data_IF_555557710965
#
_entry.id   IF_555557710965
#
_cell.length_a   1.000
_cell.length_b   1.000
_cell.length_c   1.000
_cell.angle_alpha   90.00
_cell.angle_beta   90.00
_cell.angle_gamma   90.00
#
_symmetry.space_group_name_H-M   'P 1'
#
loop_
_entity.id
_entity.type
_entity.pdbx_description
1 polymer ?
#
# COMPACT_ATOMS: atom_id res chain seq x y z
N UNK A 1 -0.41 -0.83 6.92
CA UNK A 1 -1.88 -1.78 6.63
C UNK A 1 -1.64 -1.89 5.18
N UNK A 2 -1.42 -3.21 4.99
CA UNK A 2 -1.85 -3.71 3.31
C UNK A 2 -3.15 -3.52 3.38
N UNK A 3 -3.68 -3.28 1.81
CA UNK A 3 -4.96 -3.57 0.92
C UNK A 3 -4.83 -3.29 -0.51
N UNK A 4 -5.55 -4.92 -0.77
CA UNK A 4 -5.71 -4.72 -2.22
C UNK A 4 -6.26 -3.62 -3.31
N UNK A 5 -5.58 -3.21 -4.17
CA UNK A 5 -6.15 -1.95 -5.18
C UNK A 5 -7.75 -2.60 -5.51
N UNK A 6 -8.41 -3.72 -5.25
CA UNK A 6 -9.63 -4.03 -5.94
C UNK A 6 -9.14 -4.63 -7.93
N UNK A 7 -8.16 -4.38 -8.20
CA UNK A 7 -7.48 -4.88 -9.23
C UNK A 7 -6.03 -5.44 -8.96
N UNK A 8 -5.02 -5.45 -9.68
CA UNK A 8 -3.91 -6.54 -9.93
C UNK A 8 -3.02 -5.85 -8.74
N UNK A 9 -3.16 -4.90 -8.26
CA UNK A 9 -2.10 -4.63 -7.03
C UNK A 9 -1.90 -4.63 -5.57
N UNK A 10 -0.98 -4.24 -4.56
CA UNK A 10 -1.50 -3.86 -2.91
C UNK A 10 -1.12 -2.67 -2.89
N UNK A 11 -1.45 -2.05 -1.99
CA UNK A 11 -1.50 -0.68 -1.42
C UNK A 11 -0.99 -0.81 -0.07
N UNK A 12 0.22 -0.06 0.09
CA UNK A 12 0.51 -0.18 1.55
C UNK A 12 0.42 1.08 2.39
N UNK A 13 -0.95 1.53 3.24
CA UNK A 13 -1.29 2.43 3.58
C UNK A 13 -0.28 2.82 5.13
N UNK A 14 0.07 3.90 5.23
CA UNK A 14 1.22 4.46 6.63
C UNK A 14 0.76 5.48 6.92
N UNK A 15 0.08 5.13 8.42
CA UNK A 15 -0.41 6.77 8.76
C UNK A 15 1.16 7.41 9.67
N UNK A 16 0.50 9.01 8.99
CA UNK A 16 1.52 10.08 9.53
C UNK A 16 1.32 10.65 10.54
N UNK A 17 0.13 10.74 11.11
CA UNK A 17 -0.46 11.43 12.60
C UNK A 17 -0.94 12.79 11.91
N UNK A 18 -1.11 13.51 12.57
CA UNK A 18 -1.70 14.98 12.17
C UNK A 18 -0.49 15.75 12.24
N UNK A 19 -0.59 17.57 11.40
CA UNK A 19 0.03 18.18 11.47
C UNK A 19 0.92 18.34 10.59
N UNK A 20 1.21 16.71 9.74
CA UNK A 20 2.39 16.47 8.47
C UNK A 20 2.14 16.94 7.32
N UNK A 21 3.14 17.99 6.94
CA UNK A 21 3.01 18.47 5.78
C UNK A 21 2.99 17.60 4.25
N UNK A 22 2.34 17.55 3.12
CA UNK A 22 2.33 16.62 2.33
C UNK A 22 3.94 16.47 1.94
N UNK A 23 4.85 17.56 1.22
CA UNK A 23 6.35 17.32 1.21
C UNK A 23 6.87 16.30 1.52
N UNK A 24 6.62 16.69 2.93
CA UNK A 24 7.67 15.70 4.10
C UNK A 24 6.82 14.14 3.98
N UNK A 25 6.02 13.93 3.89
CA UNK A 25 5.07 12.44 3.60
C UNK A 25 5.62 11.90 2.15
N UNK A 26 5.62 13.16 0.97
CA UNK A 26 5.97 12.55 -0.16
C UNK A 26 7.54 11.83 0.07
N UNK A 27 8.86 13.07 0.65
CA UNK A 27 9.59 12.35 0.97
C UNK A 27 10.27 11.27 1.71
N UNK A 28 9.46 11.32 2.46
CA UNK A 28 9.21 9.55 2.96
C UNK A 28 9.09 8.34 2.09
N UNK A 29 8.02 7.98 1.77
CA UNK A 29 7.31 7.61 0.82
C UNK A 29 8.59 7.07 -0.83
N UNK A 30 9.25 8.19 -0.94
CA UNK A 30 10.21 8.31 -2.22
C UNK A 30 11.12 7.53 -1.60
N UNK A 31 11.52 8.02 -0.21
CA UNK A 31 13.10 7.00 0.78
C UNK A 31 12.72 5.52 1.01
N UNK A 32 12.01 5.70 1.08
CA UNK A 32 10.96 4.12 1.20
C UNK A 32 11.18 2.98 -0.08
N UNK A 33 10.56 3.82 -1.00
CA UNK A 33 10.70 3.22 -2.52
C UNK A 33 12.06 3.08 -3.15
N UNK A 34 13.13 3.81 -2.60
CA UNK A 34 14.48 3.78 -3.04
C UNK A 34 15.00 2.56 -2.63
N UNK A 35 15.15 2.54 -1.09
CA UNK A 35 15.40 1.42 -0.59
C UNK A 35 14.82 0.01 -0.70
N UNK A 36 13.61 0.37 -0.97
CA UNK A 36 12.91 -1.12 -1.41
C UNK A 36 13.69 -1.46 -2.70
N UNK A 37 13.61 -0.80 -3.48
CA UNK A 37 13.94 -1.05 -4.81
C UNK A 37 15.66 -1.64 -4.81
N UNK A 38 16.53 -0.58 -3.88
CA UNK A 38 18.14 -1.06 -3.77
C UNK A 38 18.19 -2.49 -3.18
N UNK A 39 17.37 -3.31 -2.28
CA UNK A 39 17.36 -4.23 -1.61
C UNK A 39 17.03 -5.48 -2.48
N UNK A 40 15.86 -5.11 -3.11
CA UNK A 40 15.09 -6.26 -4.00
C UNK A 40 15.16 -5.92 -5.67
N UNK A 41 16.49 -5.37 -6.11
CA UNK A 41 16.71 -4.94 -7.44
C UNK A 41 15.81 -5.85 -8.26
N UNK A 42 16.16 -7.07 -8.43
CA UNK A 42 15.37 -8.37 -9.21
C UNK A 42 13.82 -8.34 -9.60
N UNK A 43 13.30 -7.95 -8.27
CA UNK A 43 11.49 -7.80 -8.06
C UNK A 43 10.40 -6.68 -8.55
N UNK A 44 11.91 -5.61 -7.66
CA UNK A 44 10.71 -4.50 -7.87
C UNK A 44 11.94 -3.05 -8.80
N UNK A 45 10.96 -2.16 -9.45
CA UNK A 45 11.62 -0.91 -9.87
C UNK A 45 10.81 0.29 -9.54
N UNK A 46 11.53 1.50 -9.59
CA UNK A 46 10.64 2.72 -9.65
C UNK A 46 10.65 3.76 -11.12
N UNK A 47 11.31 2.82 -12.03
CA UNK A 47 10.58 3.16 -13.60
C UNK A 47 9.04 3.28 -13.59
N UNK A 48 9.12 4.25 -14.18
CA UNK A 48 7.04 4.55 -14.86
C UNK A 48 7.33 3.95 -15.68
N UNK A 49 8.10 3.66 -17.09
CA UNK A 49 7.34 3.08 -18.27
C UNK A 49 7.73 1.34 -18.14
N UNK A 50 6.21 1.53 -18.54
CA UNK A 50 5.85 -0.23 -18.47
C UNK A 50 7.19 -1.24 -19.52
N UNK A 51 7.45 -0.22 -20.23
CA UNK A 51 8.49 -0.77 -21.57
C UNK A 51 10.23 -1.59 -20.73
N UNK A 52 10.23 -0.46 -19.83
CA UNK A 52 11.22 -0.57 -19.19
C UNK A 52 11.00 -0.97 -17.77
N UNK A 53 10.56 -1.58 -17.24
CA UNK A 53 10.24 -2.65 -16.46
C UNK A 53 10.83 -3.85 -16.22
N UNK A 54 10.50 -4.76 -17.10
CA UNK A 54 10.66 -6.11 -16.78
C UNK A 54 9.38 -6.40 -16.69
N UNK A 55 9.48 -7.93 -15.79
CA UNK A 55 8.93 -8.51 -14.95
C UNK A 55 8.72 -8.02 -13.53
N UNK A 56 9.27 -6.86 -13.22
CA UNK A 56 9.47 -6.10 -11.79
C UNK A 56 8.20 -5.78 -11.43
N UNK A 57 8.03 -5.67 -10.12
CA UNK A 57 6.99 -4.85 -9.49
C UNK A 57 7.18 -3.36 -9.70
N UNK A 58 6.07 -2.54 -9.83
CA UNK A 58 6.64 -0.71 -10.34
C UNK A 58 6.13 -0.35 -8.45
N UNK A 59 7.23 0.12 -7.91
CA UNK A 59 7.12 1.13 -6.76
C UNK A 59 6.31 2.31 -7.30
N UNK A 60 5.37 2.17 -6.89
CA UNK A 60 4.68 3.76 -6.85
C UNK A 60 4.60 4.26 -5.46
N UNK A 61 5.68 5.46 -5.39
CA UNK A 61 5.65 6.95 -4.53
C UNK A 61 4.63 7.94 -5.27
N UNK A 62 4.27 7.87 -6.24
CA UNK A 62 3.69 8.99 -7.21
C UNK A 62 2.25 9.47 -6.25
N UNK A 63 2.09 8.85 -5.81
CA UNK A 63 0.50 8.99 -5.16
C UNK A 63 0.17 9.64 -4.06
N UNK A 64 1.55 9.88 -3.28
CA UNK A 64 1.38 11.06 -2.20
C UNK A 64 1.60 12.79 -2.41
N UNK A 65 0.76 13.38 -2.26
CA UNK A 65 0.37 14.63 -3.22
C UNK A 65 -0.75 14.88 -2.12
N UNK A 66 -0.78 16.57 -2.39
CA UNK A 66 -2.20 17.12 -2.42
C UNK A 66 -2.68 17.21 -3.04
N UNK A 67 -2.65 16.96 -4.15
CA UNK A 67 -3.72 16.89 -5.56
C UNK A 67 -4.18 15.03 -6.01
N UNK A 68 -3.32 14.33 -5.47
CA UNK A 68 -3.36 12.70 -5.50
C UNK A 68 -4.24 12.12 -4.92
N UNK A 69 -5.22 11.36 -5.15
CA UNK A 69 -5.73 10.32 -4.88
C UNK A 69 -5.79 8.86 -4.66
N UNK A 70 -6.01 7.91 -4.10
CA UNK A 70 -5.73 6.92 -3.94
C UNK A 70 -7.75 6.05 -3.53
N UNK A 71 -7.38 5.02 -3.81
CA UNK A 71 -8.71 4.03 -3.89
C UNK A 71 -9.31 3.91 -2.42
N UNK A 72 -9.99 4.41 -1.22
CA UNK A 72 -10.13 4.21 0.08
C UNK A 72 -10.28 2.63 -0.08
N UNK A 73 -10.62 2.35 1.21
CA UNK A 73 -11.14 1.06 1.73
C UNK A 73 -12.28 0.76 1.44
N UNK A 74 -12.19 -0.42 1.28
CA UNK A 74 -13.95 -1.48 0.90
C UNK A 74 -14.46 -0.82 -0.23
N UNK A 75 -13.88 0.43 -0.90
CA UNK A 75 -14.56 1.03 -2.16
C UNK A 75 -14.47 -0.10 -3.20
N UNK A 76 -15.63 -0.34 -4.06
CA UNK A 76 -15.65 -1.39 -5.51
C UNK A 76 -14.79 -0.81 -6.71
N UNK A 77 -13.98 -1.19 -7.15
CA UNK A 77 -13.91 -1.03 -8.64
C UNK A 77 -14.81 -1.31 -10.00
N UNK A 78 -14.61 -0.56 -10.79
CA UNK A 78 -15.70 -0.42 -12.20
C UNK A 78 -14.62 -1.65 -13.08
N UNK A 79 -14.69 -2.95 -12.34
CA UNK A 79 -13.45 -3.47 -13.42
C UNK A 79 -14.41 -5.21 -13.38
N UNK A 80 -14.30 -5.89 -14.28
CA UNK A 80 -14.52 -7.30 -14.55
C UNK A 80 -14.39 -8.03 -13.46
N UNK A 81 -15.78 -8.14 -12.60
CA UNK A 81 -15.61 -9.15 -11.33
C UNK A 81 -15.76 -8.07 -10.02
N UNK A 82 -16.42 -6.71 -10.15
CA UNK A 82 -16.81 -5.62 -9.14
C UNK A 82 -15.29 -6.10 -7.92
N UNK A 83 -13.94 -6.07 -8.05
CA UNK A 83 -13.03 -6.30 -7.34
C UNK A 83 -13.32 -5.02 -6.07
N UNK A 84 -12.48 -5.18 -5.06
CA UNK A 84 -12.84 -4.49 -4.06
C UNK A 84 -11.08 -3.65 -3.65
N UNK A 85 -11.14 -2.65 -3.50
CA UNK A 85 -9.89 -2.26 -2.09
C UNK A 85 -9.86 -3.05 -0.69
N UNK A 86 -9.56 -4.23 -0.38
CA UNK A 86 -10.05 -5.08 0.43
C UNK A 86 -8.82 -4.65 1.56
N UNK A 87 -8.63 -3.93 2.64
CA UNK A 87 -7.88 -4.25 3.90
C UNK A 87 -7.70 -5.69 3.98
N UNK A 88 -6.25 -6.02 4.69
CA UNK A 88 -6.04 -6.99 5.10
C UNK A 88 -4.99 -7.12 6.56
N UNK A 89 -4.88 -8.23 6.61
CA UNK A 89 -4.10 -8.20 7.62
C UNK A 89 -2.24 -9.02 7.05
N UNK A 90 -1.54 -8.71 8.06
CA UNK A 90 -0.22 -8.80 7.00
C UNK A 90 -0.01 -10.24 7.04
N UNK A 91 -0.40 -11.30 7.47
CA UNK A 91 0.16 -12.47 7.51
C UNK A 91 -1.42 -13.25 6.07
N UNK A 92 -2.11 -12.48 5.89
CA UNK A 92 -2.76 -12.87 4.66
C UNK A 92 -2.01 -12.07 3.30
N UNK A 93 -0.85 -12.02 3.18
CA UNK A 93 0.18 -10.95 2.25
C UNK A 93 1.12 -12.18 1.90
N UNK A 94 0.36 -13.13 1.82
CA UNK A 94 1.53 -14.49 1.23
C UNK A 94 1.35 -14.74 -0.24
N UNK A 95 2.11 -15.53 -0.84
CA UNK A 95 2.10 -16.21 -2.62
C UNK A 95 0.79 -16.80 -3.15
N UNK A 96 -0.65 -17.35 -1.64
CA UNK A 96 -1.99 -17.87 -2.46
C UNK A 96 -3.01 -16.84 -2.35
N UNK A 97 -2.30 -15.67 -2.23
CA UNK A 97 -3.41 -13.76 -2.37
C UNK A 97 -4.05 -13.92 -3.45
N UNK A 98 -5.45 -14.68 -3.62
CA UNK A 98 -5.96 -14.13 -4.49
C UNK A 98 -6.42 -12.73 -4.55
N UNK A 99 -6.49 -12.04 -5.33
CA UNK A 99 -7.33 -10.67 -5.41
C UNK A 99 -8.61 -10.78 -5.55
N UNK A 100 -8.82 -11.46 -6.41
CA UNK A 100 -9.85 -11.82 -7.47
C UNK A 100 -11.15 -12.11 -6.46
N UNK A 101 -10.55 -12.81 -5.03
CA UNK A 101 -11.94 -13.34 -3.99
C UNK A 101 -12.21 -12.39 -3.57
N UNK A 102 -11.65 -11.07 -3.63
CA UNK A 102 -12.23 -9.93 -2.59
C UNK A 102 -13.38 -8.95 -3.73
N UNK A 103 -14.33 -9.05 -3.85
CA UNK A 103 -15.23 -8.27 -4.92
C UNK A 103 -16.16 -8.03 -4.32
N UNK A 104 -17.51 -7.28 -4.50
CA UNK A 104 -18.37 -6.60 -3.99
C UNK A 104 -19.38 -7.63 -3.60
N UNK A 105 -19.85 -8.97 -3.66
CA UNK A 105 -20.63 -10.15 -2.87
C UNK A 105 -19.78 -11.15 -1.98
N UNK A 106 -18.11 -10.79 -2.25
CA UNK A 106 -17.77 -11.65 -0.99
C UNK A 106 -16.90 -10.78 0.36
N UNK A 107 -16.44 -9.98 0.05
CA UNK A 107 -16.11 -8.69 1.12
C UNK A 107 -16.83 -8.55 2.39
N UNK A 108 -18.62 -8.14 2.15
CA UNK A 108 -19.52 -7.54 3.18
C UNK A 108 -19.33 -9.16 4.02
N UNK A 109 -19.75 -10.29 3.92
CA UNK A 109 -19.13 -11.45 4.71
C UNK A 109 -18.11 -11.81 5.43
N UNK A 110 -16.54 -11.40 4.38
CA UNK A 110 -15.86 -11.81 5.18
C UNK A 110 -15.50 -10.20 6.72
N UNK A 111 -15.78 -9.27 6.51
CA UNK A 111 -16.32 -8.07 7.54
C UNK A 111 -16.62 -8.20 8.33
N UNK A 112 -17.76 -9.13 8.75
CA UNK A 112 -18.62 -9.57 9.70
C UNK A 112 -17.71 -10.86 10.41
N UNK A 113 -17.23 -12.02 9.47
CA UNK A 113 -16.18 -12.58 10.04
C UNK A 113 -15.10 -12.70 10.81
N UNK A 114 -14.25 -11.61 10.54
CA UNK A 114 -12.82 -11.40 10.51
C UNK A 114 -12.77 -9.80 11.59
N UNK A 115 -13.86 -9.28 11.29
CA UNK A 115 -13.61 -7.32 11.22
C UNK A 115 -12.91 -6.99 10.66
N UNK A 116 -12.55 -5.42 11.03
CA UNK A 116 -12.11 -4.42 10.26
C UNK A 116 -10.53 -4.43 10.58
N UNK A 117 -9.30 -5.05 9.24
CA UNK A 117 -8.10 -4.55 9.74
C UNK A 117 -7.27 -3.32 9.59
N UNK A 118 -8.71 -2.28 9.06
CA UNK A 118 -8.52 -0.84 9.40
C UNK A 118 -8.88 -0.08 10.33
N UNK A 119 -9.43 -0.29 10.99
CA UNK A 119 -10.18 -0.16 12.36
C UNK A 119 -9.27 0.70 13.12
N UNK A 120 -8.44 0.30 13.75
CA UNK A 120 -7.47 1.20 14.55
C UNK A 120 -5.98 2.20 14.05
N UNK A 121 -6.70 1.80 12.43
CA UNK A 121 -5.27 3.15 11.69
C UNK A 121 -5.40 4.37 11.58
N UNK A 122 -6.37 4.77 11.99
CA UNK A 122 -6.58 6.32 12.45
C UNK A 122 -6.54 6.84 13.71
N UNK A 123 -6.23 5.82 14.40
CA UNK A 123 -5.86 6.09 16.28
C UNK A 123 -4.30 5.75 16.26
N UNK A 124 -3.22 5.34 15.41
CA UNK A 124 -2.14 5.50 15.52
C UNK A 124 -1.70 6.55 15.51
N UNK A 125 -0.80 6.91 16.66
CA UNK A 125 -0.04 8.06 16.75
C UNK A 125 1.89 7.91 16.60
N UNK A 126 1.93 7.92 15.52
CA UNK A 126 3.40 7.37 15.02
C UNK A 126 4.23 8.27 15.17
N UNK A 127 5.78 8.06 16.18
CA UNK A 127 7.08 8.71 15.86
C UNK A 127 7.58 8.53 14.96
N UNK A 128 7.42 9.24 13.77
CA UNK A 128 7.99 9.70 12.43
C UNK A 128 9.39 9.62 12.49
N UNK A 129 9.95 10.63 13.33
CA UNK A 129 11.50 10.63 13.72
C UNK A 129 12.34 9.09 14.44
N UNK A 130 11.62 8.59 15.14
CA UNK A 130 12.37 7.71 15.93
C UNK A 130 11.88 6.87 14.13
N UNK A 131 10.89 6.62 13.73
CA UNK A 131 10.92 5.59 12.54
C UNK A 131 11.62 5.66 11.21
N UNK A 132 12.15 6.88 11.10
CA UNK A 132 13.38 7.48 10.04
C UNK A 132 14.63 7.05 10.51
N UNK A 133 15.03 6.96 11.69
CA UNK A 133 16.53 6.60 12.10
C UNK A 133 16.36 4.79 12.29
N UNK A 134 15.32 4.35 12.61
CA UNK A 134 15.00 2.77 11.96
C UNK A 134 15.14 2.33 10.61
N UNK A 135 15.16 3.10 9.94
CA UNK A 135 15.39 3.01 8.12
C UNK A 135 17.04 3.36 7.56
N UNK A 136 17.71 3.75 8.78
CA UNK A 136 19.06 3.88 8.57
C UNK A 136 19.66 2.21 8.33
N UNK A 137 19.40 1.20 8.97
CA UNK A 137 19.89 -0.12 9.16
C UNK A 137 19.77 -0.86 7.56
N UNK A 138 19.09 0.32 6.59
CA UNK A 138 18.31 -0.75 5.47
C UNK A 138 18.95 0.59 4.39
N UNK A 139 20.09 1.39 4.68
CA UNK A 139 20.94 2.36 4.13
C UNK A 139 22.16 1.81 3.57
N UNK A 140 22.69 0.96 4.23
CA UNK A 140 24.37 0.26 3.47
C UNK A 140 24.55 -0.26 2.70
#
# INVERSE_FOLDING_TARGET
MPKTSGQTGLHVLIPMGPGVAFPTAKALVELLGRILVSRHPDIATMERRVDHRGARVYVDTGQTGRSRTIVAPYSVRAVRGAGVSTPLFWDEVHAALDPSRHNLLTVPARLVEIGDPVAELLNVRPDIPQAVRKLERFVD
#
